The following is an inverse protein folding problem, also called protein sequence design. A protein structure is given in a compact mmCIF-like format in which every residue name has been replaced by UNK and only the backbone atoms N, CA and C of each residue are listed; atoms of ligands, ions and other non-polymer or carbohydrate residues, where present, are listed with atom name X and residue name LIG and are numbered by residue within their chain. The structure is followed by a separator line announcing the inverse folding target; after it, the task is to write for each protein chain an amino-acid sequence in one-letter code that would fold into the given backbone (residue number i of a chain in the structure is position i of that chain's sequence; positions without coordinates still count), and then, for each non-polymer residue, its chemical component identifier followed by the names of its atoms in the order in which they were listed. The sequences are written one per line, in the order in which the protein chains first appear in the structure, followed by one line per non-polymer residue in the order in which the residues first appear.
data_IF_802449715299
#
_entry.id   IF_802449715299
#
_cell.length_a   1.000
_cell.length_b   1.000
_cell.length_c   1.000
_cell.angle_alpha   90.00
_cell.angle_beta   90.00
_cell.angle_gamma   90.00
#
_symmetry.space_group_name_H-M   'P 1'
#
loop_
_entity.id
_entity.type
_entity.pdbx_description
1 polymer ?
#
# COMPACT_ATOMS: atom_id res chain seq x y z
N UNK A 1 33.12 -4.31 -0.58
CA UNK A 1 33.48 -3.98 -1.94
C UNK A 1 32.44 -3.46 -2.65
N UNK A 2 32.86 -2.45 -3.45
CA UNK A 2 31.56 -1.48 -4.28
C UNK A 2 31.06 -2.60 -5.32
N UNK A 3 29.86 -3.01 -5.14
CA UNK A 3 29.54 -3.94 -6.59
C UNK A 3 28.72 -2.49 -7.63
N UNK A 4 29.32 -2.25 -8.65
CA UNK A 4 28.76 -0.85 -9.93
C UNK A 4 27.60 -1.68 -10.05
N UNK A 5 26.71 -0.75 -9.77
CA UNK A 5 25.24 -0.30 -10.51
C UNK A 5 25.25 -1.09 -11.80
N UNK A 6 24.44 -2.29 -12.12
CA UNK A 6 24.39 -3.00 -13.46
C UNK A 6 23.22 -2.38 -14.15
N UNK A 7 23.69 -0.85 -14.81
CA UNK A 7 22.49 -0.46 -16.32
C UNK A 7 21.44 -1.54 -16.71
N UNK A 8 22.48 -2.72 -17.23
CA UNK A 8 21.22 -3.68 -18.29
C UNK A 8 20.07 -4.02 -17.51
N UNK A 9 19.95 -4.13 -15.91
CA UNK A 9 18.91 -4.41 -15.25
C UNK A 9 17.42 -3.05 -15.37
N UNK A 10 18.23 -2.27 -15.00
CA UNK A 10 17.28 -0.79 -15.08
C UNK A 10 16.54 -0.44 -16.78
N UNK A 11 17.71 -0.89 -17.89
CA UNK A 11 16.97 -1.45 -19.28
C UNK A 11 16.34 -2.48 -19.21
N UNK A 12 16.50 -3.53 -18.83
CA UNK A 12 15.26 -4.88 -18.90
C UNK A 12 13.94 -3.99 -18.50
N UNK A 13 14.01 -2.92 -17.23
CA UNK A 13 13.13 -2.72 -16.91
C UNK A 13 12.11 -1.98 -17.86
N UNK A 14 13.05 -1.27 -18.82
CA UNK A 14 12.64 0.17 -19.81
C UNK A 14 11.83 -0.73 -21.23
N UNK A 15 12.87 -2.07 -21.30
CA UNK A 15 12.19 -2.49 -22.85
C UNK A 15 11.23 -3.30 -22.30
N UNK A 16 10.92 -3.90 -21.17
CA UNK A 16 9.72 -4.67 -20.73
C UNK A 16 8.29 -3.56 -20.79
N UNK A 17 8.41 -2.09 -20.61
CA UNK A 17 7.98 -1.62 -20.73
C UNK A 17 6.98 -0.98 -21.70
N UNK A 18 8.47 -0.96 -22.70
CA UNK A 18 7.71 -1.08 -24.47
C UNK A 18 7.19 -2.95 -24.64
N UNK A 19 7.46 -3.84 -24.34
CA UNK A 19 6.89 -5.08 -24.55
C UNK A 19 5.56 -5.12 -23.74
N UNK A 20 5.16 -4.58 -22.85
CA UNK A 20 4.08 -5.05 -22.01
C UNK A 20 3.02 -4.25 -22.72
N UNK A 21 2.61 -3.70 -23.83
CA UNK A 21 1.57 -3.23 -24.46
C UNK A 21 0.23 -3.24 -24.08
N UNK A 22 -0.08 -4.75 -23.16
CA UNK A 22 -1.68 -5.20 -23.38
C UNK A 22 -2.44 -4.55 -21.81
N UNK A 23 -1.54 -3.59 -21.04
CA UNK A 23 -2.12 -3.18 -19.66
C UNK A 23 -3.16 -1.25 -20.08
N UNK A 24 -2.31 -1.18 -21.04
CA UNK A 24 -3.13 0.27 -21.70
C UNK A 24 -3.71 -0.21 -23.45
N UNK A 25 -4.15 -1.36 -23.64
CA UNK A 25 -4.53 -1.37 -24.88
C UNK A 25 -5.59 -0.88 -25.46
N UNK A 26 -5.25 0.08 -26.22
CA UNK A 26 -6.40 1.24 -26.84
C UNK A 26 -6.80 2.30 -25.89
N UNK A 27 -6.06 2.24 -24.77
CA UNK A 27 -6.39 3.70 -24.02
C UNK A 27 -7.32 3.27 -23.06
N UNK A 28 -7.83 1.77 -22.59
CA UNK A 28 -8.37 1.67 -21.38
C UNK A 28 -7.31 0.83 -20.30
N UNK A 29 -7.38 1.48 -19.11
CA UNK A 29 -6.68 1.07 -17.83
C UNK A 29 -7.44 -0.14 -17.49
N UNK A 30 -6.27 -1.35 -16.91
CA UNK A 30 -6.31 -2.16 -16.56
C UNK A 30 -5.04 -2.89 -16.01
N UNK A 31 -4.97 -1.78 -14.82
CA UNK A 31 -3.53 -1.67 -13.90
C UNK A 31 -4.04 -2.51 -12.59
N UNK A 32 -5.22 -2.56 -12.47
CA UNK A 32 -6.31 -2.89 -11.07
C UNK A 32 -6.82 -4.58 -11.51
N UNK A 33 -7.83 -5.40 -10.02
CA UNK A 33 -8.37 -6.23 -10.75
C UNK A 33 -9.74 -6.23 -10.80
N UNK A 34 -10.30 -4.25 -10.52
CA UNK A 34 -11.48 -4.28 -11.30
C UNK A 34 -11.73 -4.81 -12.48
N UNK A 35 -10.45 -4.31 -13.35
CA UNK A 35 -10.51 -4.61 -14.88
C UNK A 35 -11.50 -3.84 -15.62
N UNK A 36 -11.69 -2.62 -15.18
CA UNK A 36 -12.79 -1.75 -15.38
C UNK A 36 -12.75 -1.15 -16.88
N UNK A 37 -10.86 -0.75 -17.52
CA UNK A 37 -10.89 -0.42 -18.70
C UNK A 37 -11.45 1.14 -18.93
N UNK A 38 -11.18 1.46 -17.97
CA UNK A 38 -11.21 3.43 -17.93
C UNK A 38 -10.55 3.93 -18.73
N UNK A 39 -11.03 4.76 -19.72
CA UNK A 39 -10.73 5.93 -20.96
C UNK A 39 -9.70 7.18 -19.94
N UNK A 40 -9.14 6.90 -19.46
CA UNK A 40 -8.56 8.46 -18.21
C UNK A 40 -8.07 9.58 -19.35
N UNK A 41 -7.26 8.93 -19.97
CA UNK A 41 -7.07 10.13 -21.33
C UNK A 41 -8.49 10.67 -22.01
N UNK A 42 -9.16 10.13 -21.98
CA UNK A 42 -10.53 10.93 -22.63
C UNK A 42 -11.99 11.38 -21.50
N UNK A 43 -11.08 11.56 -20.22
CA UNK A 43 -11.66 11.75 -19.06
C UNK A 43 -12.91 11.04 -18.31
N UNK A 44 -12.84 9.72 -18.66
CA UNK A 44 -13.68 8.52 -18.45
C UNK A 44 -12.95 8.29 -17.38
N UNK A 45 -13.31 8.07 -15.82
CA UNK A 45 -13.01 7.47 -14.57
C UNK A 45 -13.43 6.09 -14.52
N UNK A 46 -12.59 5.19 -14.13
CA UNK A 46 -12.56 3.90 -13.29
C UNK A 46 -13.61 3.80 -12.07
N UNK A 47 -13.12 2.71 -11.18
CA UNK A 47 -13.97 2.32 -10.21
C UNK A 47 -12.84 3.34 -9.21
N UNK A 48 -11.20 3.62 -9.50
CA UNK A 48 -10.42 4.34 -8.35
C UNK A 48 -11.11 5.61 -8.57
N UNK A 49 -12.06 6.51 -9.32
CA UNK A 49 -12.24 7.85 -9.63
C UNK A 49 -11.37 9.02 -10.29
N UNK A 50 -9.53 8.42 -10.74
CA UNK A 50 -9.13 8.87 -11.77
C UNK A 50 -9.63 9.00 -12.48
N UNK A 51 -9.05 10.43 -13.23
CA UNK A 51 -8.96 10.66 -15.08
C UNK A 51 -7.87 11.40 -15.14
N UNK A 52 -7.68 11.82 -16.45
CA UNK A 52 -6.19 12.61 -16.99
C UNK A 52 -5.07 11.44 -16.87
N UNK A 53 -3.57 12.14 -17.48
CA UNK A 53 -2.85 11.66 -17.67
C UNK A 53 -2.20 12.35 -16.48
N UNK A 54 -2.12 12.98 -15.69
CA UNK A 54 -1.72 13.23 -14.70
C UNK A 54 -1.52 12.47 -13.39
N UNK A 55 -0.50 12.86 -11.80
CA UNK A 55 -0.67 12.13 -11.12
C UNK A 55 -1.24 13.40 -10.19
N UNK A 56 -2.83 12.63 -9.38
CA UNK A 56 -3.05 12.88 -8.49
C UNK A 56 -2.90 13.16 -6.43
N UNK A 57 -1.73 14.15 -6.47
CA UNK A 57 -1.31 13.96 -4.91
C UNK A 57 -1.84 14.48 -4.23
N UNK A 58 -2.00 13.99 -2.98
CA UNK A 58 -3.03 14.57 -1.81
C UNK A 58 -2.06 15.46 -0.32
N UNK A 59 -1.02 14.59 -0.07
CA UNK A 59 -0.22 14.93 0.58
C UNK A 59 1.63 14.57 0.14
N UNK A 60 2.59 15.01 0.04
CA UNK A 60 3.83 14.40 0.71
C UNK A 60 4.95 15.10 1.67
N UNK A 61 5.10 14.18 2.82
CA UNK A 61 5.69 14.59 3.64
C UNK A 61 6.18 13.70 4.44
N UNK A 62 7.05 13.64 6.01
CA UNK A 62 7.80 13.27 6.72
C UNK A 62 6.59 12.46 7.32
N UNK A 63 6.39 10.89 7.16
CA UNK A 63 5.36 10.65 8.39
C UNK A 63 5.83 9.59 9.43
N UNK A 64 5.25 9.78 10.95
CA UNK A 64 6.00 9.28 11.62
C UNK A 64 5.52 7.92 12.25
N UNK A 65 4.20 7.71 11.57
CA UNK A 65 3.49 6.42 12.40
C UNK A 65 3.34 5.43 11.06
N UNK A 66 3.62 4.79 10.48
CA UNK A 66 3.84 3.60 9.75
C UNK A 66 4.74 2.42 10.87
N UNK A 67 4.76 1.62 10.42
CA UNK A 67 5.82 0.87 11.28
C UNK A 67 7.26 0.95 11.86
N UNK A 68 7.57 0.84 12.98
CA UNK A 68 8.87 1.01 13.43
C UNK A 68 9.98 0.50 12.44
N UNK A 69 10.07 -0.54 11.55
CA UNK A 69 10.97 -1.12 10.99
C UNK A 69 10.51 0.23 9.00
N UNK A 70 9.75 0.93 8.99
CA UNK A 70 9.14 1.95 8.19
C UNK A 70 9.82 3.19 8.66
N UNK A 71 9.17 3.75 9.56
CA UNK A 71 9.07 5.17 9.80
C UNK A 71 10.20 5.49 10.89
N UNK A 72 11.28 4.54 11.81
CA UNK A 72 12.18 5.11 12.58
C UNK A 72 11.59 6.29 13.37
N UNK A 73 12.66 6.39 13.69
CA UNK A 73 12.30 7.97 14.19
C UNK A 73 12.69 9.47 13.23
N UNK A 74 12.78 9.20 12.58
CA UNK A 74 13.49 9.91 11.38
C UNK A 74 11.90 10.10 9.98
N UNK A 75 11.16 9.00 10.21
CA UNK A 75 10.22 9.29 9.61
C UNK A 75 9.93 8.82 7.72
N UNK A 76 8.63 8.56 7.53
CA UNK A 76 9.04 7.55 6.33
C UNK A 76 8.82 8.68 5.26
N UNK A 77 9.09 8.75 3.83
CA UNK A 77 8.89 9.87 3.14
C UNK A 77 7.91 9.32 2.31
N UNK A 78 6.15 9.92 3.05
CA UNK A 78 5.20 8.93 2.82
C UNK A 78 4.65 10.20 1.22
N UNK A 79 3.60 9.72 0.41
CA UNK A 79 3.32 10.43 -0.55
C UNK A 79 1.81 9.73 -0.52
N UNK A 80 0.71 10.60 -0.30
CA UNK A 80 -0.48 10.06 -0.32
C UNK A 80 -1.30 10.56 -1.64
N UNK A 81 -1.72 9.56 -2.71
CA UNK A 81 -1.84 9.76 -4.03
C UNK A 81 -3.91 9.56 -3.83
N UNK A 82 -4.15 9.98 -4.55
CA UNK A 82 -5.82 10.16 -5.06
C UNK A 82 -6.22 9.12 -5.70
N UNK A 83 -7.30 8.63 -5.33
CA UNK A 83 -7.98 7.58 -5.95
C UNK A 83 -7.86 6.26 -5.08
N UNK A 84 -8.71 5.11 -5.24
CA UNK A 84 -8.55 3.72 -4.62
C UNK A 84 -9.19 2.92 -5.41
N UNK A 85 -8.38 1.65 -6.35
CA UNK A 85 -9.62 0.78 -6.81
C UNK A 85 -10.33 0.04 -5.73
N UNK A 86 -10.36 -0.04 -4.37
CA UNK A 86 -11.08 -0.52 -3.74
C UNK A 86 -12.31 0.27 -2.79
N UNK A 87 -11.76 1.33 -2.56
CA UNK A 87 -12.99 2.23 -1.74
C UNK A 87 -13.40 1.39 -0.51
N UNK A 88 -13.02 1.35 0.58
CA UNK A 88 -13.60 0.22 1.77
C UNK A 88 -14.44 1.81 2.31
N UNK A 89 -15.68 0.57 2.49
CA UNK A 89 -16.96 1.47 3.02
C UNK A 89 -16.22 1.94 4.73
N UNK A 90 -15.30 1.51 5.01
CA UNK A 90 -14.73 2.23 6.51
C UNK A 90 -13.62 3.03 6.30
N UNK A 91 -12.93 3.16 5.14
CA UNK A 91 -11.68 4.10 4.85
C UNK A 91 -11.08 5.46 5.43
N UNK A 92 -10.65 5.39 6.58
CA UNK A 92 -9.78 6.44 6.99
C UNK A 92 -9.83 7.76 6.01
N UNK A 93 -9.22 7.47 5.20
CA UNK A 93 -8.74 8.71 4.01
C UNK A 93 -9.93 8.71 2.78
N UNK A 94 -11.04 8.79 3.64
CA UNK A 94 -12.70 8.74 2.39
C UNK A 94 -12.50 9.71 1.61
N UNK A 95 -11.89 10.72 1.78
CA UNK A 95 -11.77 11.78 0.82
C UNK A 95 -10.66 11.95 -0.40
N UNK A 96 -9.64 11.16 -0.23
CA UNK A 96 -8.89 10.54 -1.33
C UNK A 96 -8.75 9.45 -1.82
N UNK A 97 -9.83 8.59 -1.30
CA UNK A 97 -10.09 6.83 -1.87
C UNK A 97 -11.07 7.33 -2.85
N UNK A 98 -11.94 8.79 -2.70
CA UNK A 98 -12.96 8.61 -4.06
C UNK A 98 -12.73 9.80 -4.63
N UNK A 99 -11.19 10.01 -4.85
CA UNK A 99 -10.71 11.03 -5.95
C UNK A 99 -11.13 12.68 -5.96
N UNK A 100 -11.93 12.61 -4.18
CA UNK A 100 -12.52 14.03 -3.86
C UNK A 100 -11.48 15.21 -3.71
N UNK A 101 -10.05 15.03 -3.54
CA UNK A 101 -8.93 16.02 -2.98
C UNK A 101 -7.49 15.26 -3.32
N UNK A 102 -6.71 16.46 -3.65
CA UNK A 102 -5.34 16.45 -4.14
C UNK A 102 -5.14 17.04 -5.39
N UNK A 103 -3.85 17.19 -5.57
CA UNK A 103 -3.89 18.39 -6.95
C UNK A 103 -3.05 17.24 -8.06
N UNK A 104 -2.99 17.81 -9.17
CA UNK A 104 -2.48 17.46 -10.32
C UNK A 104 -1.28 18.27 -10.40
N UNK A 105 -0.43 16.41 -10.83
CA UNK A 105 1.07 16.81 -10.46
C UNK A 105 1.90 15.95 -11.76
N UNK A 106 3.19 16.53 -12.61
CA UNK A 106 3.53 15.97 -13.14
C UNK A 106 4.68 14.42 -12.77
N UNK A 107 4.87 13.99 -13.36
CA UNK A 107 5.73 12.59 -13.10
C UNK A 107 7.35 13.36 -13.08
N UNK A 108 7.44 14.40 -13.67
CA UNK A 108 8.78 15.64 -13.50
C UNK A 108 8.65 15.79 -11.72
N UNK A 109 7.57 16.88 -11.17
CA UNK A 109 7.52 17.35 -10.35
C UNK A 109 7.06 16.08 -8.98
N UNK A 110 6.95 14.95 -9.22
CA UNK A 110 6.85 13.14 -8.28
C UNK A 110 7.80 12.91 -8.36
N UNK A 111 8.97 12.95 -9.56
CA UNK A 111 10.82 12.69 -9.36
C UNK A 111 11.15 13.67 -8.41
N UNK A 112 10.93 15.29 -8.61
CA UNK A 112 11.71 16.36 -7.21
C UNK A 112 11.08 15.56 -5.99
N UNK A 113 9.93 15.95 -5.90
CA UNK A 113 9.31 15.44 -4.49
C UNK A 113 10.14 14.29 -3.41
N UNK A 114 10.57 13.03 -4.59
CA UNK A 114 11.44 12.25 -4.38
C UNK A 114 12.20 12.40 -3.64
N UNK A 115 13.50 13.07 -4.11
CA UNK A 115 14.89 14.00 -3.70
C UNK A 115 14.36 15.08 -2.50
N UNK A 116 13.30 15.59 -2.36
CA UNK A 116 13.02 16.87 -1.56
C UNK A 116 12.63 15.82 -0.16
N UNK A 117 12.21 14.70 -0.24
CA UNK A 117 11.77 13.71 0.75
C UNK A 117 13.06 13.14 1.54
N UNK A 118 13.80 12.83 0.43
CA UNK A 118 15.25 12.47 0.76
C UNK A 118 16.17 13.41 1.65
N UNK A 119 15.98 14.73 1.30
CA UNK A 119 16.89 15.98 1.52
C UNK A 119 16.14 16.23 2.91
N UNK A 120 14.79 15.83 3.04
CA UNK A 120 14.35 15.92 4.86
C UNK A 120 14.87 15.08 5.76
N UNK A 121 15.24 13.71 5.35
CA UNK A 121 15.47 12.94 6.05
C UNK A 121 15.16 11.92 5.96
N UNK A 122 14.61 11.64 5.47
CA UNK A 122 13.21 10.49 5.19
C UNK A 122 14.54 8.65 5.05
N UNK A 123 12.97 7.84 5.63
CA UNK A 123 13.70 6.81 5.96
C UNK A 123 13.60 5.87 4.51
N UNK A 124 12.96 6.00 4.31
CA UNK A 124 12.24 5.58 2.81
C UNK A 124 11.51 6.18 1.95
N UNK A 125 11.26 6.04 0.59
CA UNK A 125 9.99 6.75 -0.04
C UNK A 125 8.70 5.63 0.02
N UNK A 126 7.54 5.98 0.51
CA UNK A 126 6.16 5.23 0.53
C UNK A 126 5.26 5.98 -0.18
N UNK A 127 4.97 5.13 -0.52
CA UNK A 127 3.59 5.53 -2.00
C UNK A 127 2.80 4.69 -1.71
N UNK A 128 1.67 5.42 -0.93
CA UNK A 128 0.41 4.72 -0.61
C UNK A 128 -0.77 5.42 -1.82
N UNK A 129 -1.65 3.99 -1.45
CA UNK A 129 -2.44 3.81 -2.65
C UNK A 129 -2.13 3.68 -4.10
N UNK A 130 -0.75 3.53 -4.44
CA UNK A 130 0.25 4.02 -6.02
C UNK A 130 -0.99 2.90 -7.05
N UNK A 131 -1.62 1.99 -6.91
CA UNK A 131 -1.86 1.07 -7.59
C UNK A 131 -2.62 2.16 -9.43
N UNK A 132 -3.23 2.59 -9.21
CA UNK A 132 -3.75 3.52 -10.90
C UNK A 132 -2.88 4.37 -11.25
N UNK A 133 -1.56 4.46 -10.55
CA UNK A 133 -0.42 5.54 -10.87
C UNK A 133 1.03 4.78 -11.10
N UNK A 134 0.80 3.46 -11.14
CA UNK A 134 1.76 2.71 -11.00
C UNK A 134 2.62 3.12 -12.39
N UNK A 135 2.61 3.12 -13.94
CA UNK A 135 3.13 3.56 -14.85
C UNK A 135 4.30 4.62 -14.75
N UNK A 136 3.44 6.06 -14.55
CA UNK A 136 3.79 7.10 -13.98
C UNK A 136 4.35 6.92 -12.49
N UNK A 137 4.88 6.33 -11.21
CA UNK A 137 5.43 6.00 -10.45
C UNK A 137 6.82 5.48 -11.07
N UNK A 138 6.80 4.51 -11.75
CA UNK A 138 7.98 3.92 -12.26
C UNK A 138 9.18 4.79 -13.32
N UNK A 139 8.39 5.30 -13.95
CA UNK A 139 8.81 6.81 -14.59
C UNK A 139 9.64 7.47 -13.55
N UNK A 140 8.58 8.40 -12.62
CA UNK A 140 8.96 9.11 -11.68
C UNK A 140 10.31 8.77 -10.48
N UNK A 141 10.43 7.35 -10.25
CA UNK A 141 11.47 7.00 -9.39
C UNK A 141 12.52 6.54 -10.37
N UNK A 142 12.64 6.13 -12.21
CA UNK A 142 13.95 6.71 -12.46
C UNK A 142 14.37 7.83 -12.81
N UNK A 143 13.60 8.84 -12.96
CA UNK A 143 14.31 9.69 -13.01
C UNK A 143 14.68 10.36 -11.99
N UNK A 144 14.47 10.14 -10.52
CA UNK A 144 14.82 10.63 -9.18
C UNK A 144 15.87 9.56 -9.03
N UNK A 145 16.29 8.30 -9.48
CA UNK A 145 17.52 7.62 -9.48
C UNK A 145 18.38 8.74 -10.44
N UNK A 146 18.45 8.78 -10.96
CA UNK A 146 19.15 9.54 -12.01
C UNK A 146 19.46 10.94 -11.01
N UNK A 147 18.56 11.74 -11.01
CA UNK A 147 19.00 12.65 -9.80
C UNK A 147 19.35 12.56 -7.94
N UNK A 148 19.82 11.08 -7.97
CA UNK A 148 20.35 10.74 -6.99
C UNK A 148 19.29 9.81 -5.88
N UNK A 149 18.72 10.04 -6.06
CA UNK A 149 17.84 9.12 -5.41
C UNK A 149 18.05 7.70 -4.76
N UNK A 150 18.56 7.25 -3.64
CA UNK A 150 19.25 6.40 -2.73
C UNK A 150 18.18 5.58 -2.24
N UNK A 151 17.22 6.39 -1.48
CA UNK A 151 16.33 5.50 -0.48
C UNK A 151 15.65 4.38 -1.06
N UNK A 152 15.12 3.46 -0.41
CA UNK A 152 14.04 2.55 -0.57
C UNK A 152 12.74 2.93 -1.06
N UNK A 153 12.20 1.77 -1.69
CA UNK A 153 10.93 2.54 -1.95
C UNK A 153 9.99 1.24 -1.34
N UNK A 154 8.70 1.88 -0.74
CA UNK A 154 7.46 0.98 -0.13
C UNK A 154 6.54 1.07 -0.47
N UNK A 155 6.30 0.34 -1.08
CA UNK A 155 4.87 0.03 -1.83
C UNK A 155 3.65 -0.07 -0.97
N UNK A 156 2.97 1.06 -0.62
CA UNK A 156 2.07 0.70 0.61
C UNK A 156 0.49 0.63 -0.13
N UNK A 157 -0.25 -0.74 -0.06
CA UNK A 157 -1.38 -0.67 -0.93
C UNK A 157 -2.32 -1.58 -0.56
N UNK A 158 -3.79 -2.07 -0.76
CA UNK A 158 -4.58 -2.90 -0.10
C UNK A 158 -4.22 -4.07 -0.46
N UNK A 159 -3.75 -4.45 -0.92
CA UNK A 159 -3.46 -5.93 -1.14
C UNK A 159 -4.60 -6.29 -2.58
N UNK A 160 -5.45 -5.26 -2.93
CA UNK A 160 -6.45 -5.69 -4.39
C UNK A 160 -5.45 -5.44 -5.37
N UNK A 161 -4.46 -5.90 -5.72
CA UNK A 161 -3.58 -5.89 -7.08
C UNK A 161 -3.53 -6.92 -8.24
N UNK A 162 -2.98 -6.54 -9.21
CA UNK A 162 -3.23 -7.19 -10.29
C UNK A 162 -1.49 -7.88 -10.31
N UNK A 163 -1.19 -9.19 -10.60
CA UNK A 163 -0.29 -9.54 -10.64
C UNK A 163 0.90 -8.89 -11.94
N UNK A 164 0.19 -8.80 -12.81
CA UNK A 164 1.12 -8.36 -13.97
C UNK A 164 1.04 -6.70 -13.56
N UNK A 165 0.68 -6.03 -12.86
CA UNK A 165 1.12 -4.70 -12.87
C UNK A 165 1.87 -4.69 -11.67
N UNK A 166 2.14 -5.60 -10.86
CA UNK A 166 3.36 -5.84 -9.78
C UNK A 166 4.57 -6.42 -10.52
N UNK A 167 4.40 -7.04 -11.49
CA UNK A 167 5.46 -7.57 -13.14
C UNK A 167 6.73 -6.37 -12.84
N UNK A 168 5.78 -4.99 -12.97
CA UNK A 168 6.00 -3.89 -13.83
C UNK A 168 7.03 -3.61 -12.26
N UNK A 169 6.96 -3.58 -11.12
CA UNK A 169 7.59 -3.56 -10.48
C UNK A 169 8.70 -3.74 -9.47
N UNK A 170 8.98 -4.96 -10.21
CA UNK A 170 10.44 -6.28 -9.83
C UNK A 170 11.85 -5.57 -10.22
N UNK A 171 12.42 -5.22 -9.38
CA UNK A 171 13.53 -4.84 -9.03
C UNK A 171 13.30 -3.05 -8.84
N UNK A 172 12.43 -2.59 -8.87
CA UNK A 172 12.04 -0.77 -8.52
C UNK A 172 11.76 -0.76 -7.34
N UNK A 173 10.74 -1.78 -6.41
CA UNK A 173 10.08 -1.72 -5.14
C UNK A 173 10.86 -2.63 -4.25
N UNK A 174 11.27 -2.03 -3.29
CA UNK A 174 12.08 -2.62 -2.37
C UNK A 174 11.14 -3.36 -0.94
N UNK A 175 10.27 -2.75 -0.26
CA UNK A 175 9.88 -3.01 0.50
C UNK A 175 7.73 -3.03 0.13
N UNK A 176 7.29 -4.04 0.08
CA UNK A 176 5.84 -4.03 0.08
C UNK A 176 4.98 -4.19 1.71
N UNK A 177 4.08 -2.94 1.67
CA UNK A 177 3.37 -2.72 2.77
C UNK A 177 1.93 -2.83 2.43
N UNK A 178 1.73 -4.27 2.37
CA UNK A 178 0.23 -4.90 1.80
C UNK A 178 -0.69 -4.92 2.84
N UNK A 179 -1.90 -4.48 3.15
CA UNK A 179 -3.08 -5.02 3.69
C UNK A 179 -3.69 -6.44 2.76
N UNK A 180 -4.01 -7.36 4.06
CA UNK A 180 -4.70 -8.53 3.87
C UNK A 180 -6.30 -8.44 4.60
N UNK A 181 -6.96 -7.96 3.94
CA UNK A 181 -8.00 -7.85 4.79
C UNK A 181 -9.49 -8.40 4.95
N UNK A 182 -9.60 -9.74 3.95
CA UNK A 182 -10.89 -10.80 4.18
C UNK A 182 -10.22 -12.06 3.80
N UNK A 183 -10.59 -13.00 4.31
CA UNK A 183 -10.56 -14.38 3.67
C UNK A 183 -11.45 -14.70 2.92
N UNK A 184 -12.86 -14.01 3.40
CA UNK A 184 -14.33 -14.24 2.48
C UNK A 184 -14.65 -13.50 1.59
N UNK A 185 -15.17 -13.85 0.96
CA UNK A 185 -15.63 -13.58 -0.49
C UNK A 185 -17.16 -12.61 -0.01
N UNK A 186 -18.00 -12.44 0.99
CA UNK A 186 -18.79 -11.92 2.05
C UNK A 186 -19.00 -10.59 1.98
N UNK A 187 -17.67 -10.58 3.26
CA UNK A 187 -17.04 -9.50 4.23
C UNK A 187 -16.62 -8.37 3.05
N UNK A 188 -15.56 -9.03 2.18
CA UNK A 188 -14.74 -8.56 0.82
C UNK A 188 -15.82 -7.65 0.06
N UNK A 189 -17.23 -8.57 -0.07
CA UNK A 189 -18.39 -7.18 -1.33
C UNK A 189 -18.85 -6.77 -0.30
N UNK A 190 -19.10 -7.23 1.02
CA UNK A 190 -19.82 -5.64 1.64
C UNK A 190 -19.36 -4.81 2.19
N UNK A 191 -18.16 -4.44 2.68
CA UNK A 191 -17.31 -3.51 3.11
C UNK A 191 -16.16 -2.93 1.79
N UNK A 192 -16.30 -3.43 0.82
CA UNK A 192 -14.88 -3.24 -0.05
C UNK A 192 -15.59 -3.43 -1.77
N UNK A 193 -16.44 -3.54 -1.70
CA UNK A 193 -17.67 -4.09 -2.93
C UNK A 193 -16.51 -4.87 -4.06
N UNK A 194 -15.77 -5.92 -3.62
CA UNK A 194 -14.67 -6.49 -4.46
C UNK A 194 -14.89 -7.72 -3.37
N UNK A 195 -15.94 -8.99 -4.41
CA UNK A 195 -16.12 -10.31 -3.64
C UNK A 195 -15.29 -10.92 -4.23
N UNK A 196 -14.29 -10.83 -5.23
CA UNK A 196 -13.14 -11.61 -5.16
C UNK A 196 -11.81 -10.87 -4.86
N UNK A 197 -11.79 -9.91 -3.88
CA UNK A 197 -10.46 -9.82 -2.93
C UNK A 197 -9.86 -10.79 -2.46
N UNK A 198 -10.55 -11.90 -1.71
CA UNK A 198 -9.65 -12.92 -1.17
C UNK A 198 -8.41 -13.81 -2.20
N UNK A 199 -9.42 -13.92 -3.24
CA UNK A 199 -8.58 -14.30 -4.34
C UNK A 199 -7.32 -13.69 -5.43
N UNK A 200 -7.89 -12.34 -5.52
CA UNK A 200 -6.45 -11.45 -5.52
C UNK A 200 -5.90 -10.88 -5.01
N UNK A 201 -5.87 -10.50 -3.22
CA UNK A 201 -5.10 -10.72 -2.15
C UNK A 201 -4.00 -11.59 -2.05
N UNK A 202 -4.47 -12.84 -2.37
CA UNK A 202 -3.67 -14.19 -1.97
C UNK A 202 -2.36 -13.87 -3.15
N UNK A 203 -3.05 -13.92 -4.73
CA UNK A 203 -2.23 -14.03 -5.04
C UNK A 203 -1.03 -12.63 -5.86
N UNK A 204 -1.48 -11.62 -4.94
CA UNK A 204 -0.95 -10.01 -4.91
C UNK A 204 0.39 -10.30 -3.92
N UNK A 205 -0.12 -11.04 -2.99
CA UNK A 205 1.08 -11.13 -1.86
C UNK A 205 1.79 -12.39 -2.55
N UNK A 206 1.62 -13.70 -2.79
CA UNK A 206 2.51 -14.36 -3.16
C UNK A 206 3.36 -13.83 -4.53
N UNK A 207 3.17 -13.11 -4.99
CA UNK A 207 4.09 -11.84 -6.15
C UNK A 207 4.76 -11.10 -5.70
N UNK A 208 4.18 -10.22 -4.61
CA UNK A 208 5.14 -9.86 -3.90
C UNK A 208 6.43 -10.16 -3.09
N UNK A 209 5.79 -11.64 -2.42
CA UNK A 209 7.15 -12.29 -1.79
C UNK A 209 8.14 -12.95 -2.24
N UNK A 210 7.69 -13.22 -4.15
CA UNK A 210 8.54 -13.83 -4.82
C UNK A 210 9.53 -12.96 -4.97
N UNK A 211 9.53 -11.27 -5.33
CA UNK A 211 9.99 -10.20 -5.59
C UNK A 211 10.80 -9.95 -4.63
N UNK A 212 10.36 -9.73 -3.27
CA UNK A 212 11.35 -9.16 -2.29
C UNK A 212 12.33 -10.56 -1.56
N UNK A 213 11.83 -11.93 -1.40
CA UNK A 213 12.58 -12.71 -1.10
C UNK A 213 12.53 -12.69 0.43
N UNK A 214 13.52 -12.82 1.22
CA UNK A 214 13.87 -12.88 2.59
C UNK A 214 14.10 -11.33 2.99
N UNK A 215 13.74 -10.80 4.17
CA UNK A 215 13.56 -10.00 4.75
C UNK A 215 15.20 -9.12 5.02
N UNK A 216 15.40 -8.16 4.90
CA UNK A 216 16.47 -7.50 5.52
C UNK A 216 16.39 -6.19 5.88
N UNK A 217 17.09 -5.73 7.18
CA UNK A 217 17.32 -4.65 8.10
C UNK A 217 18.65 -3.84 7.15
N UNK A 218 18.92 -2.84 7.53
CA UNK A 218 20.14 -1.81 7.68
C UNK A 218 20.68 -1.96 8.90
N UNK A 219 21.78 -1.11 9.25
CA UNK A 219 22.06 -0.87 10.84
C UNK A 219 21.68 -0.71 12.19
N UNK A 220 20.30 0.25 11.18
CA UNK A 220 19.53 1.07 12.55
C UNK A 220 18.14 0.43 12.15
N UNK A 221 17.89 -0.64 11.95
CA UNK A 221 17.02 -1.53 12.22
C UNK A 221 15.48 -1.66 11.15
N UNK A 222 15.95 -0.49 10.16
CA UNK A 222 15.43 0.16 9.41
C UNK A 222 15.20 -1.18 7.87
N UNK A 223 13.72 -1.48 7.54
CA UNK A 223 13.61 -2.48 6.72
C UNK A 223 14.01 -2.00 4.97
N UNK A 224 15.16 -3.00 4.61
CA UNK A 224 15.69 -2.43 3.31
C UNK A 224 15.43 -3.28 2.00
N UNK A 225 14.82 -4.25 2.43
CA UNK A 225 13.79 -5.54 1.34
C UNK A 225 12.52 -6.28 2.75
N UNK A 226 11.65 -6.39 1.91
CA UNK A 226 11.09 -7.29 2.79
C UNK A 226 9.51 -6.94 2.28
N UNK A 227 8.71 -7.57 3.07
CA UNK A 227 6.74 -7.83 2.84
C UNK A 227 6.80 -7.84 4.30
N UNK A 228 5.46 -6.34 4.57
CA UNK A 228 4.64 -6.47 5.50
C UNK A 228 3.21 -6.90 5.50
N UNK A 229 2.74 -7.46 5.85
CA UNK A 229 0.95 -7.78 5.77
C UNK A 229 0.49 -6.80 6.95
N UNK A 230 -0.31 -6.06 6.87
CA UNK A 230 -1.23 -5.27 7.70
C UNK A 230 -2.62 -6.21 7.98
N UNK A 231 -3.41 -6.46 8.83
CA UNK A 231 -4.68 -6.55 9.71
C UNK A 231 -5.16 -5.88 10.21
N UNK A 232 -6.12 -4.75 9.93
CA UNK A 232 -6.67 -4.24 10.76
C UNK A 232 -7.81 -4.90 10.76
N UNK A 233 -8.30 -5.77 12.52
CA UNK A 233 -8.67 -6.16 12.79
C UNK A 233 -10.19 -5.32 12.51
N UNK A 234 -11.67 -5.90 12.25
CA UNK A 234 -12.79 -4.94 12.04
C UNK A 234 -13.79 -5.72 13.57
N UNK A 235 -14.48 -4.68 14.11
CA UNK A 235 -15.22 -5.57 15.11
C UNK A 235 -16.22 -6.18 14.55
N UNK A 236 -16.39 -7.29 15.51
CA UNK A 236 -17.19 -8.79 15.32
C UNK A 236 -16.58 -9.72 14.01
N UNK A 237 -15.17 -9.17 14.05
CA UNK A 237 -14.27 -10.25 12.70
C UNK A 237 -12.98 -11.23 13.04
N UNK A 238 -13.45 -11.63 14.40
CA UNK A 238 -11.96 -11.78 15.05
C UNK A 238 -12.18 -13.32 14.22
N UNK A 239 -12.77 -14.17 13.74
CA UNK A 239 -12.55 -15.09 13.00
C UNK A 239 -11.97 -15.33 11.78
N UNK A 240 -12.28 -13.81 10.40
CA UNK A 240 -11.61 -13.50 9.37
C UNK A 240 -10.14 -13.09 10.17
N UNK A 241 -9.98 -12.66 10.95
CA UNK A 241 -8.71 -11.99 11.43
C UNK A 241 -7.34 -12.99 11.60
N UNK A 242 -8.54 -14.34 12.50
CA UNK A 242 -7.23 -15.31 12.73
C UNK A 242 -7.21 -16.09 11.52
N UNK A 243 -8.42 -16.42 10.88
CA UNK A 243 -8.03 -16.95 9.04
C UNK A 243 -7.07 -16.26 8.27
N UNK A 244 -6.50 -15.06 8.21
CA UNK A 244 -5.60 -14.13 7.74
C UNK A 244 -4.31 -14.59 8.53
N UNK A 245 -4.22 -14.43 9.88
CA UNK A 245 -2.79 -15.04 10.06
C UNK A 245 -2.64 -16.45 10.10
N UNK A 246 -3.34 -17.08 10.39
CA UNK A 246 -3.29 -18.53 9.76
C UNK A 246 -2.97 -18.33 8.48
N UNK A 247 -3.32 -17.88 7.42
CA UNK A 247 -3.13 -18.62 5.85
C UNK A 247 -1.84 -17.60 5.74
N UNK A 248 -1.79 -16.50 6.45
CA UNK A 248 0.00 -15.58 5.72
C UNK A 248 1.00 -16.48 6.73
N UNK A 249 0.85 -16.89 7.76
CA UNK A 249 2.37 -17.58 8.63
C UNK A 249 2.06 -19.00 8.10
N UNK A 250 1.11 -20.16 7.97
CA UNK A 250 1.18 -21.06 7.44
C UNK A 250 1.72 -21.03 6.15
N UNK A 251 1.59 -19.86 5.45
CA UNK A 251 1.85 -20.06 3.69
C UNK A 251 3.68 -19.64 3.59
N UNK A 252 4.05 -18.42 4.60
CA UNK A 252 5.00 -17.69 4.30
C UNK A 252 6.01 -17.70 5.13
N UNK A 253 5.52 -17.86 6.28
CA UNK A 253 6.46 -18.20 7.85
C UNK A 253 6.81 -16.72 7.96
N UNK A 254 8.72 -17.01 8.41
CA UNK A 254 9.01 -15.69 8.51
C UNK A 254 9.91 -15.00 7.72
N UNK A 255 9.08 -14.96 6.39
CA UNK A 255 9.49 -14.85 5.06
C UNK A 255 8.50 -13.02 5.15
N UNK A 256 7.45 -12.78 5.66
CA UNK A 256 6.70 -12.18 5.81
C UNK A 256 6.70 -11.41 7.29
N UNK A 257 6.61 -10.54 7.35
CA UNK A 257 6.18 -9.80 9.08
C UNK A 257 4.41 -9.60 8.77
N UNK A 258 3.92 -10.12 10.19
CA UNK A 258 2.17 -9.40 10.46
C UNK A 258 2.47 -8.09 11.50
N UNK A 259 1.48 -7.45 10.32
CA UNK A 259 1.36 -6.16 11.52
C UNK A 259 -0.34 -6.30 11.78
N UNK A 260 -0.27 -6.29 13.39
CA UNK A 260 -1.92 -6.86 13.76
C UNK A 260 -2.49 -5.40 14.66
N UNK A 261 -3.39 -4.91 13.56
CA UNK A 261 -3.75 -3.31 14.16
C UNK A 261 -5.44 -3.50 14.29
N UNK A 262 -5.63 -2.53 15.55
CA UNK A 262 -6.91 -2.01 16.26
C UNK A 262 -7.08 -0.88 16.09
N UNK A 263 -6.80 -0.02 15.55
CA UNK A 263 -7.06 1.16 15.02
C UNK A 263 -8.56 1.79 14.38
N UNK A 264 -9.22 1.31 14.46
CA UNK A 264 -10.51 0.68 13.69
C UNK A 264 -11.52 2.28 14.36
N UNK A 265 -11.63 2.88 13.86
CA UNK A 265 -12.11 4.58 13.86
C UNK A 265 -13.57 4.47 13.54
N UNK A 266 -14.78 4.17 13.59
CA UNK A 266 -16.13 4.26 13.04
C UNK A 266 -16.15 5.57 12.86
N UNK A 267 -16.30 5.79 11.10
CA UNK A 267 -16.48 7.26 11.11
C UNK A 267 -17.67 7.28 10.44
N UNK A 268 -18.68 8.44 10.24
CA UNK A 268 -19.71 8.97 9.86
C UNK A 268 -20.54 8.42 8.78
N UNK A 269 -19.94 7.74 7.80
CA UNK A 269 -20.25 7.33 6.78
C UNK A 269 -20.34 5.95 7.09
N UNK A 270 -20.02 5.32 8.02
CA UNK A 270 -19.82 3.64 8.36
C UNK A 270 -21.63 3.75 9.34
N UNK A 271 -22.35 4.37 9.34
CA UNK A 271 -23.81 4.42 10.14
C UNK A 271 -24.57 3.54 9.18
N UNK A 272 -23.77 3.30 8.11
CA UNK A 272 -25.04 1.96 7.39
C UNK A 272 -24.88 0.47 7.61
N UNK A 273 -23.61 0.31 8.43
CA UNK A 273 -22.86 -0.68 8.73
C UNK A 273 -22.76 -0.90 10.37
N UNK A 274 -23.84 -1.39 10.80
CA UNK A 274 -24.03 -1.12 12.62
C UNK A 274 -23.30 -2.49 13.07
N UNK A 275 -22.99 -3.66 12.46
CA UNK A 275 -22.24 -4.50 13.06
C UNK A 275 -20.61 -3.57 12.96
N UNK A 276 -20.32 -2.73 12.40
CA UNK A 276 -19.35 -2.72 12.42
C UNK A 276 -18.77 -0.82 12.90
N UNK A 277 -20.20 -0.34 13.22
CA UNK A 277 -20.41 0.74 13.71
C UNK A 277 -19.88 0.97 15.33
N UNK A 278 -18.99 0.65 15.37
CA UNK A 278 -18.02 0.67 16.97
C UNK A 278 -16.76 0.37 16.89
N UNK A 279 -15.92 0.76 18.06
CA UNK A 279 -14.30 0.39 18.13
C UNK A 279 -14.79 -1.41 18.25
N UNK A 280 -13.45 -1.98 17.99
CA UNK A 280 -12.81 -3.37 18.61
C UNK A 280 -12.89 -3.07 19.99
N UNK A 281 -12.78 -4.30 20.63
CA UNK A 281 -12.86 -4.56 21.97
C UNK A 281 -11.27 -5.15 22.03
N UNK A 282 -10.75 -4.46 23.35
CA UNK A 282 -9.42 -5.16 24.07
C UNK A 282 -9.31 -6.88 23.84
N UNK A 283 -10.72 -7.37 24.78
CA UNK A 283 -10.78 -8.71 24.35
C UNK A 283 -10.52 -9.24 23.04
N UNK A 284 -11.86 -8.38 21.98
CA UNK A 284 -11.21 -8.79 20.51
C UNK A 284 -9.86 -9.02 20.21
N UNK A 285 -9.12 -8.09 20.58
CA UNK A 285 -8.15 -7.82 19.78
C UNK A 285 -7.10 -8.89 20.43
N UNK A 286 -7.00 -8.63 22.02
CA UNK A 286 -6.25 -10.16 22.67
C UNK A 286 -6.49 -11.17 22.27
N UNK A 287 -7.55 -11.48 21.78
CA UNK A 287 -7.94 -12.58 21.41
C UNK A 287 -7.12 -13.21 19.94
N UNK A 288 -6.88 -12.07 18.95
CA UNK A 288 -6.53 -12.33 17.82
C UNK A 288 -4.78 -12.35 18.22
N UNK A 289 -4.23 -11.66 18.75
CA UNK A 289 -3.03 -11.10 19.37
C UNK A 289 -2.61 -12.45 19.73
N UNK A 290 -3.17 -13.24 21.07
CA UNK A 290 -2.68 -14.42 21.25
C UNK A 290 -2.88 -15.71 20.68
N UNK A 291 -3.66 -15.31 19.29
CA UNK A 291 -4.13 -16.52 18.58
C UNK A 291 -2.95 -16.59 17.64
N UNK A 292 -2.20 -15.89 17.68
CA UNK A 292 -0.69 -15.42 16.45
C UNK A 292 0.42 -15.75 17.42
N UNK A 293 0.33 -15.51 18.55
CA UNK A 293 1.23 -16.56 19.77
C UNK A 293 0.97 -17.70 19.49
N UNK A 294 0.15 -18.32 19.51
CA UNK A 294 -0.57 -19.37 19.86
C UNK A 294 0.10 -20.52 18.82
N UNK A 295 -0.18 -19.47 17.49
CA UNK A 295 0.44 -20.27 15.96
C UNK A 295 2.04 -20.72 15.49
N UNK A 296 2.45 -19.32 16.38
CA UNK A 296 3.94 -19.61 16.22
C UNK A 296 4.84 -17.86 15.47
N UNK A 297 3.83 -17.24 15.25
CA UNK A 297 4.23 -16.06 14.96
C UNK A 297 4.78 -15.20 15.78
N UNK A 298 6.35 -14.98 15.16
CA UNK A 298 7.41 -14.62 15.80
C UNK A 298 7.58 -12.69 15.41
N UNK A 299 7.63 -13.19 14.33
CA UNK A 299 7.56 -11.95 13.48
C UNK A 299 6.33 -10.81 13.68
N UNK A 300 6.45 -10.17 14.10
CA UNK A 300 4.77 -9.57 14.24
C UNK A 300 4.93 -8.36 15.26
N UNK A 301 4.15 -7.31 14.35
CA UNK A 301 4.37 -5.84 15.14
C UNK A 301 2.71 -5.69 15.54
N UNK A 302 2.33 -5.25 16.70
CA UNK A 302 1.20 -5.41 17.52
C UNK A 302 0.84 -3.72 18.22
N UNK A 303 -0.35 -3.28 18.61
CA UNK A 303 -0.38 -1.87 19.09
C UNK A 303 -0.95 -1.72 20.26
N UNK A 304 -0.12 -1.31 21.24
CA UNK A 304 -0.64 -1.35 22.83
C UNK A 304 -1.22 0.13 23.32
N UNK A 305 -2.45 -0.09 23.63
CA UNK A 305 -3.14 0.61 24.26
C UNK A 305 -4.02 0.88 23.23
N UNK A 306 -5.35 1.67 24.00
CA UNK A 306 -6.23 1.91 23.33
C UNK A 306 -6.70 2.62 22.56
N UNK A 307 -7.59 2.32 21.29
CA UNK A 307 -7.58 2.60 20.02
C UNK A 307 -7.79 4.14 19.80
N UNK A 308 -6.72 4.93 19.37
CA UNK A 308 -6.53 6.46 19.81
C UNK A 308 -7.85 7.19 19.51
N UNK A 309 -8.18 7.84 20.62
CA UNK A 309 -9.05 8.82 20.47
C UNK A 309 -8.64 9.78 19.40
N UNK A 310 -7.60 10.31 19.32
CA UNK A 310 -6.50 11.02 17.63
C UNK A 310 -7.19 10.11 16.27
N UNK A 311 -8.09 10.92 15.60
CA UNK A 311 -8.15 10.76 14.08
C UNK A 311 -6.59 10.76 13.43
N UNK A 312 -5.55 9.52 13.77
CA UNK A 312 -4.55 9.52 12.61
C UNK A 312 -4.66 9.81 11.19
N UNK A 313 -5.90 10.33 10.87
CA UNK A 313 -5.74 10.57 9.37
C UNK A 313 -5.28 12.08 9.29
N UNK A 314 -4.21 12.22 8.48
CA UNK A 314 -3.68 13.32 8.46
C UNK A 314 -4.79 14.14 7.17
N UNK A 315 -4.31 15.66 8.22
CA UNK A 315 -4.93 16.42 7.10
C UNK A 315 -4.17 16.45 5.77
N UNK A 316 -5.77 16.40 4.25
CA UNK A 316 -5.02 16.77 3.25
C UNK A 316 -5.36 17.86 3.02
N UNK A 317 -4.27 18.49 3.13
CA UNK A 317 -3.91 20.27 2.75
C UNK A 317 -3.09 20.51 1.25
N UNK A 318 -2.90 19.63 0.65
CA UNK A 318 -2.06 19.51 0.10
C UNK A 318 -0.56 19.75 -0.06
N UNK A 319 0.08 19.56 1.39
CA UNK A 319 1.17 20.21 1.62
C UNK A 319 1.93 19.24 1.02
N UNK A 320 3.35 19.79 0.59
CA UNK A 320 4.71 18.97 -0.33
C UNK A 320 4.65 19.03 -1.21
N UNK A 321 3.34 19.52 -2.41
CA UNK A 321 2.93 19.70 -3.14
C UNK A 321 3.72 20.85 -4.32
N UNK A 322 3.56 22.24 -3.32
CA UNK A 322 4.42 23.16 -4.08
C UNK A 322 5.66 23.49 -4.40
#
# INVERSE_FOLDING_TARGET
MLEKLDKNKFNEGYEIMEQNFSIEEHGACRLCPRECGAGRKQGRAGYCGVTGTGVYGARAALHMWEEPCISGEEGSGTVFFSGCPLRCVYCQNYEIAHADRGSEITVERLSDIFIELQDKGANNINLVTPTHYTIEIIQAIAMAKEKGLKLPIVYNCSGYEKVETLRLLEGIVDVYLTDFKYMDSLSAKRYSNASDYPGAAKRALSEMVRQCGQTSFDQKGMMTKGVIVRHLLLPGQIQNGKEVVKYVYETYGDRVFLSLMNQYTPLPHVKDYPEINRRVTEEEYEELVDYAIEIGVENGFIQEGETAEESFIPAFDDEGWN
#
